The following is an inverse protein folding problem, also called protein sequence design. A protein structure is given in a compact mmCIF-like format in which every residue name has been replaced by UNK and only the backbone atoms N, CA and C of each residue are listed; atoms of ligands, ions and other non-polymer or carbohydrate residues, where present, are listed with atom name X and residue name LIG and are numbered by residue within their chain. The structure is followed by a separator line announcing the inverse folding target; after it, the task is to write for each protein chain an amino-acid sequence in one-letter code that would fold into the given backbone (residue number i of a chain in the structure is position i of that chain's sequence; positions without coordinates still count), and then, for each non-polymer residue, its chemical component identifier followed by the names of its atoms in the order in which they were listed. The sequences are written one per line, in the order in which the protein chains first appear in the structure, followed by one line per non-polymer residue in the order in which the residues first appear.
data_IF_169668037536
#
_entry.id   IF_169668037536
#
_cell.length_a   1.000
_cell.length_b   1.000
_cell.length_c   1.000
_cell.angle_alpha   90.00
_cell.angle_beta   90.00
_cell.angle_gamma   90.00
#
_symmetry.space_group_name_H-M   'P 1'
#
loop_
_entity.id
_entity.type
_entity.pdbx_description
1 polymer ?
#
# COMPACT_ATOMS: atom_id res chain seq x y z
N UNK A 1 -7.67 -14.19 -13.55
CA UNK A 1 -7.21 -12.51 -14.26
C UNK A 1 -5.70 -13.12 -15.27
N UNK A 2 -6.05 -12.69 -16.32
CA UNK A 2 -4.78 -12.65 -17.20
C UNK A 2 -4.03 -11.40 -17.46
N UNK A 3 -3.23 -11.49 -17.67
CA UNK A 3 -1.74 -9.80 -17.37
C UNK A 3 -2.16 -8.90 -17.97
N UNK A 4 -3.35 -8.55 -19.15
CA UNK A 4 -3.85 -7.48 -19.78
C UNK A 4 -4.20 -7.13 -18.61
N UNK A 5 -5.62 -8.09 -18.02
CA UNK A 5 -6.38 -7.72 -17.16
C UNK A 5 -5.69 -6.88 -15.73
N UNK A 6 -4.66 -6.95 -15.49
CA UNK A 6 -4.13 -6.65 -14.17
C UNK A 6 -3.48 -5.43 -14.82
N UNK A 7 -2.80 -5.24 -16.03
CA UNK A 7 -2.21 -4.04 -16.15
C UNK A 7 -3.48 -2.99 -17.02
N UNK A 8 -4.53 -3.50 -16.89
CA UNK A 8 -5.75 -2.64 -17.15
C UNK A 8 -6.12 -1.54 -15.65
N UNK A 9 -6.16 -2.95 -14.48
CA UNK A 9 -6.57 -2.18 -13.10
C UNK A 9 -5.67 -1.32 -12.56
N UNK A 10 -4.41 -1.76 -13.36
CA UNK A 10 -3.55 -0.47 -12.57
C UNK A 10 -3.77 0.68 -13.16
N UNK A 11 -3.82 0.41 -14.35
CA UNK A 11 -4.03 2.01 -14.88
C UNK A 11 -5.38 2.71 -14.84
N UNK A 12 -6.08 1.90 -14.66
CA UNK A 12 -7.35 2.05 -13.79
C UNK A 12 -7.63 3.09 -13.29
N UNK A 13 -7.24 2.50 -11.53
CA UNK A 13 -7.17 2.92 -10.32
C UNK A 13 -5.72 3.74 -10.01
N UNK A 14 -4.56 4.09 -11.33
CA UNK A 14 -3.81 4.87 -11.38
C UNK A 14 -4.33 6.39 -11.32
N UNK A 15 -5.74 6.33 -12.94
CA UNK A 15 -6.18 7.43 -13.18
C UNK A 15 -7.13 7.97 -11.85
N UNK A 16 -8.07 7.04 -11.44
CA UNK A 16 -9.11 7.44 -10.83
C UNK A 16 -8.31 7.84 -9.45
N UNK A 17 -7.18 7.44 -8.92
CA UNK A 17 -6.57 8.29 -8.15
C UNK A 17 -5.85 9.36 -8.26
N UNK A 18 -5.51 9.68 -9.49
CA UNK A 18 -5.15 11.20 -9.77
C UNK A 18 -5.40 12.35 -9.72
N UNK A 19 -6.96 11.89 -9.48
CA UNK A 19 -8.23 12.92 -9.36
C UNK A 19 -8.88 12.68 -7.89
N UNK A 20 -8.77 11.55 -7.50
CA UNK A 20 -9.97 11.36 -6.43
C UNK A 20 -8.95 10.72 -4.90
N UNK A 21 -7.34 10.97 -4.81
CA UNK A 21 -6.26 10.32 -4.32
C UNK A 21 -6.89 10.87 -2.54
N UNK A 22 -7.18 12.29 -2.53
CA UNK A 22 -7.63 12.66 -0.80
C UNK A 22 -9.10 11.87 -0.35
N UNK A 23 -9.87 11.31 -1.59
CA UNK A 23 -10.79 10.15 -0.74
C UNK A 23 -10.46 8.70 -0.32
N UNK A 24 -9.13 8.40 -0.83
CA UNK A 24 -8.63 7.41 -0.83
C UNK A 24 -7.72 6.83 0.27
N UNK A 25 -7.03 8.17 0.71
CA UNK A 25 -5.98 7.76 1.37
C UNK A 25 -6.28 7.57 2.88
N UNK A 26 -5.51 6.84 3.39
CA UNK A 26 -5.79 6.47 4.96
C UNK A 26 -4.72 7.80 5.19
N UNK A 27 -5.09 8.25 6.52
CA UNK A 27 -4.32 9.19 7.02
C UNK A 27 -3.85 8.86 8.35
N UNK A 28 -2.21 8.61 8.59
CA UNK A 28 -1.71 7.61 9.44
C UNK A 28 -1.84 6.42 8.81
N UNK A 29 -0.96 6.06 8.02
CA UNK A 29 -0.71 4.66 8.17
C UNK A 29 -0.17 3.44 9.02
N UNK A 30 -0.39 2.94 9.70
CA UNK A 30 0.11 2.45 11.18
C UNK A 30 0.51 3.40 12.17
N UNK A 31 1.85 3.76 12.52
CA UNK A 31 2.82 4.55 13.40
C UNK A 31 3.22 5.73 12.50
N UNK A 32 3.61 5.41 11.11
CA UNK A 32 3.62 6.41 10.45
C UNK A 32 2.34 8.04 10.23
N UNK A 33 2.80 9.00 10.01
CA UNK A 33 2.18 10.69 9.66
C UNK A 33 2.26 10.56 8.71
N UNK A 34 2.21 9.75 7.57
CA UNK A 34 2.01 9.76 6.34
C UNK A 34 0.49 8.97 5.73
N UNK A 35 -0.03 10.31 4.80
CA UNK A 35 -1.03 9.92 4.10
C UNK A 35 -0.76 9.19 2.75
N UNK A 36 -1.26 7.64 2.69
CA UNK A 36 -1.10 7.22 1.51
C UNK A 36 -1.90 6.07 1.31
N UNK A 37 -2.76 5.30 0.16
CA UNK A 37 -3.30 4.30 0.01
C UNK A 37 -2.33 3.11 0.01
N UNK A 38 -2.47 1.94 0.34
CA UNK A 38 -1.88 0.74 0.76
C UNK A 38 -2.63 -0.07 -0.31
N UNK A 39 -1.86 -0.81 -0.68
CA UNK A 39 -2.34 -1.98 -1.84
C UNK A 39 -2.10 -3.38 -1.42
N UNK A 40 -0.53 -3.54 -1.17
CA UNK A 40 -0.18 -5.13 -0.81
C UNK A 40 1.12 -5.33 -0.14
N UNK A 41 1.21 -6.11 0.93
CA UNK A 41 2.70 -6.13 1.49
C UNK A 41 2.98 -7.10 0.51
N UNK A 42 4.35 -6.87 -0.09
CA UNK A 42 5.81 -7.57 -0.64
C UNK A 42 6.50 -8.43 0.68
N UNK A 43 6.77 -7.74 1.72
CA UNK A 43 7.49 -8.60 2.34
C UNK A 43 6.91 -8.19 3.71
N UNK A 44 6.93 -9.08 5.18
CA UNK A 44 6.80 -8.45 6.59
C UNK A 44 7.86 -9.54 7.07
N UNK A 45 8.24 -8.90 8.26
CA UNK A 45 9.32 -9.36 9.06
C UNK A 45 9.39 -8.81 10.62
N UNK A 46 9.04 -9.52 11.70
CA UNK A 46 9.36 -9.41 13.01
C UNK A 46 10.88 -9.62 13.98
N UNK A 47 11.21 -8.79 14.11
CA UNK A 47 12.23 -9.18 15.36
C UNK A 47 12.79 -8.67 16.99
N UNK A 48 12.88 -9.77 17.85
CA UNK A 48 13.00 -8.87 18.81
C UNK A 48 14.29 -8.96 19.64
N UNK A 49 13.89 -7.32 20.27
CA UNK A 49 14.61 -6.40 20.27
C UNK A 49 14.71 -6.99 21.78
N UNK A 50 15.76 -7.96 22.86
CA UNK A 50 15.93 -8.39 23.90
C UNK A 50 16.16 -7.45 24.85
N UNK A 51 16.97 -6.55 24.67
CA UNK A 51 17.45 -5.21 25.38
C UNK A 51 16.63 -4.33 26.35
N UNK A 52 15.55 -4.47 25.05
CA UNK A 52 14.72 -3.26 25.59
C UNK A 52 12.91 -4.29 25.98
N UNK A 53 12.95 -5.09 25.47
CA UNK A 53 11.24 -6.07 25.92
C UNK A 53 10.61 -5.64 24.89
N UNK A 54 11.18 -5.20 23.27
CA UNK A 54 10.24 -4.33 22.07
C UNK A 54 10.83 -5.43 21.21
N UNK A 55 9.82 -5.69 20.16
CA UNK A 55 9.84 -5.85 19.12
C UNK A 55 9.75 -5.04 18.17
N UNK A 56 10.75 -5.26 16.99
CA UNK A 56 10.60 -4.59 15.79
C UNK A 56 9.90 -5.26 14.55
N UNK A 57 9.53 -4.55 13.69
CA UNK A 57 8.32 -5.05 12.79
C UNK A 57 8.75 -4.26 11.52
N UNK A 58 9.42 -4.98 10.31
CA UNK A 58 9.88 -4.29 9.67
C UNK A 58 9.08 -4.71 8.13
N UNK A 59 7.73 -3.80 7.66
CA UNK A 59 6.86 -3.96 5.88
C UNK A 59 7.39 -3.30 4.97
N UNK A 60 7.41 -4.16 4.23
CA UNK A 60 7.32 -3.32 2.64
C UNK A 60 6.42 -3.83 1.79
N UNK A 61 5.69 -2.45 1.51
CA UNK A 61 4.16 -2.28 1.13
C UNK A 61 4.21 -1.63 -0.46
N UNK A 62 3.26 -2.23 -1.13
CA UNK A 62 3.01 -1.43 -2.08
C UNK A 62 2.46 0.23 -2.04
N UNK A 63 2.10 0.85 -2.48
CA UNK A 63 1.51 2.48 -2.36
C UNK A 63 1.12 2.89 -3.24
N UNK A 64 0.03 3.55 -3.42
CA UNK A 64 -0.06 5.04 -4.09
C UNK A 64 -0.34 6.39 -2.79
N UNK A 65 0.66 7.40 -3.62
CA UNK A 65 0.11 8.85 -2.90
C UNK A 65 -0.21 9.91 -3.93
N UNK A 66 -0.03 11.24 -3.73
CA UNK A 66 0.07 12.29 -4.46
C UNK A 66 0.84 12.24 -5.77
N UNK A 67 2.15 11.68 -5.75
CA UNK A 67 3.25 11.23 -6.52
C UNK A 67 3.17 10.10 -7.65
N UNK A 68 2.40 9.51 -6.98
CA UNK A 68 1.92 8.49 -7.69
C UNK A 68 2.65 6.97 -7.01
N UNK A 69 2.94 6.04 -7.57
CA UNK A 69 3.28 4.70 -7.06
C UNK A 69 4.32 4.64 -6.44
N UNK A 70 4.96 4.10 -5.44
CA UNK A 70 6.05 3.84 -4.37
C UNK A 70 6.10 2.40 -3.67
N UNK A 71 7.19 2.18 -3.15
CA UNK A 71 7.27 1.27 -2.71
C UNK A 71 7.86 1.50 -0.82
N UNK A 72 6.63 1.36 -0.18
CA UNK A 72 7.01 2.09 1.10
C UNK A 72 7.53 0.79 2.10
N UNK A 73 8.97 1.07 2.75
CA UNK A 73 9.62 0.26 3.26
C UNK A 73 9.42 1.13 4.97
N UNK A 74 8.83 0.30 5.95
CA UNK A 74 8.81 0.85 6.91
C UNK A 74 9.30 0.01 7.98
N UNK A 75 9.43 0.52 9.40
CA UNK A 75 10.08 -0.08 10.10
C UNK A 75 9.54 0.51 11.63
N UNK A 76 9.13 -0.07 12.74
CA UNK A 76 8.33 0.45 13.54
C UNK A 76 8.83 -0.37 14.76
N UNK A 77 9.20 0.10 15.95
CA UNK A 77 9.12 -0.46 17.37
C UNK A 77 7.95 -0.42 17.98
N UNK A 78 7.37 -1.47 18.44
CA UNK A 78 6.82 -1.77 19.47
C UNK A 78 6.71 -2.79 20.91
N UNK A 79 6.23 -2.51 22.37
CA UNK A 79 6.00 -3.51 23.42
C UNK A 79 6.79 -2.31 24.54
N UNK A 80 6.92 -2.97 25.82
CA UNK A 80 7.36 -2.02 26.30
C UNK A 80 6.94 -0.58 26.81
N UNK A 81 5.98 -0.06 26.38
CA UNK A 81 5.51 1.23 26.41
C UNK A 81 5.96 2.07 25.38
N UNK A 82 6.71 1.54 24.49
CA UNK A 82 6.97 2.05 22.97
C UNK A 82 6.28 1.75 21.84
N UNK A 83 6.33 2.82 20.50
CA UNK A 83 5.51 2.69 19.76
C UNK A 83 6.16 4.05 18.71
N UNK A 84 6.72 3.67 17.77
CA UNK A 84 7.34 4.67 17.30
C UNK A 84 7.98 4.14 15.96
N UNK A 85 7.91 4.97 14.75
CA UNK A 85 8.52 4.54 13.79
C UNK A 85 10.14 4.91 13.96
N UNK A 86 10.99 3.73 13.28
CA UNK A 86 12.20 4.03 13.37
C UNK A 86 13.16 4.04 12.35
N UNK A 87 12.65 3.53 11.26
CA UNK A 87 13.29 3.71 9.73
C UNK A 87 12.00 4.33 9.28
N UNK A 88 11.77 4.85 7.58
CA UNK A 88 11.17 4.98 6.80
C UNK A 88 11.76 5.00 5.20
N UNK A 89 11.34 4.21 4.59
CA UNK A 89 12.15 4.56 2.91
C UNK A 89 11.29 5.05 1.94
N UNK A 90 11.15 5.20 1.16
CA UNK A 90 10.63 5.62 -0.08
C UNK A 90 11.00 5.44 -1.47
N UNK A 91 10.42 4.04 -2.42
CA UNK A 91 11.21 4.77 -3.75
C UNK A 91 10.40 4.28 -4.47
N UNK A 92 10.07 5.44 -5.88
CA UNK A 92 9.06 5.47 -6.45
C UNK A 92 9.10 4.48 -7.38
N UNK A 93 8.00 4.08 -7.53
CA UNK A 93 7.72 3.01 -8.77
C UNK A 93 7.21 3.55 -9.92
N UNK A 94 7.24 2.94 -11.18
CA UNK A 94 6.45 3.11 -12.25
C UNK A 94 5.22 2.02 -12.56
N UNK A 95 3.89 2.24 -12.90
CA UNK A 95 3.32 0.96 -12.97
C UNK A 95 3.77 0.15 -13.41
N UNK A 96 4.33 -0.17 -14.75
CA UNK A 96 5.32 -1.14 -15.08
C UNK A 96 5.75 -2.16 -13.94
N UNK A 97 6.41 -1.54 -12.77
CA UNK A 97 7.31 -2.05 -11.58
C UNK A 97 6.21 -2.75 -10.70
N UNK A 98 5.19 -1.92 -10.80
CA UNK A 98 3.75 -2.48 -10.01
C UNK A 98 3.20 -3.70 -10.50
N UNK A 99 3.22 -3.49 -11.67
CA UNK A 99 2.97 -5.24 -12.38
C UNK A 99 3.93 -6.36 -12.67
N UNK A 100 5.10 -5.95 -12.19
CA UNK A 100 6.23 -6.68 -11.95
C UNK A 100 6.07 -6.97 -10.22
N UNK A 101 6.27 -6.60 -9.54
CA UNK A 101 6.09 -6.74 -8.41
C UNK A 101 4.74 -7.43 -8.02
N UNK A 102 3.34 -7.20 -8.31
CA UNK A 102 2.12 -7.87 -8.46
C UNK A 102 2.44 -9.43 -8.73
N UNK A 103 3.24 -10.02 -9.70
CA UNK A 103 3.41 -11.40 -10.07
C UNK A 103 4.12 -11.58 -9.28
N UNK A 104 5.00 -11.23 -8.53
CA UNK A 104 5.96 -11.68 -7.40
C UNK A 104 4.83 -12.05 -5.94
N UNK A 105 4.15 -11.13 -5.84
CA UNK A 105 2.99 -11.19 -4.73
C UNK A 105 2.65 -13.28 -4.40
N UNK A 106 2.42 -13.46 -2.72
CA UNK A 106 1.69 -15.06 -2.41
C UNK A 106 0.21 -14.09 -2.94
N UNK A 107 -0.82 -15.99 -3.10
CA UNK A 107 -2.37 -15.51 -3.78
C UNK A 107 -2.86 -14.04 -2.44
N UNK A 108 -2.46 -14.07 -1.43
CA UNK A 108 -3.04 -13.32 -0.54
C UNK A 108 -3.28 -11.94 -0.80
N UNK A 109 -1.63 -11.53 -0.82
CA UNK A 109 -1.62 -10.26 -1.35
C UNK A 109 -1.72 -9.50 -2.63
N UNK A 110 -2.26 -10.77 -3.65
CA UNK A 110 -2.88 -10.59 -4.71
C UNK A 110 -4.59 -10.04 -4.75
N UNK A 111 -4.90 -11.20 -3.40
CA UNK A 111 -6.35 -10.67 -3.64
C UNK A 111 -6.69 -9.43 -2.68
N UNK A 112 -5.87 -8.59 -1.84
CA UNK A 112 -5.60 -7.88 -1.39
C UNK A 112 -5.11 -6.73 -1.95
N UNK A 113 -4.26 -6.69 -3.35
CA UNK A 113 -4.29 -5.56 -4.19
C UNK A 113 -5.71 -5.31 -5.25
N UNK A 114 -5.96 -6.46 -5.59
CA UNK A 114 -7.27 -6.07 -6.10
C UNK A 114 -8.75 -5.69 -5.69
N UNK A 115 -8.34 -6.45 -4.15
CA UNK A 115 -9.70 -5.60 -3.31
C UNK A 115 -9.94 -4.65 -3.12
N UNK A 116 -8.58 -3.67 -2.74
CA UNK A 116 -8.52 -2.73 -2.90
C UNK A 116 -8.61 -1.64 -4.20
N UNK A 117 -8.11 -1.85 -5.06
CA UNK A 117 -8.57 -1.44 -6.43
C UNK A 117 -9.40 -1.53 -6.96
N UNK A 118 -10.52 -2.46 -6.95
CA UNK A 118 -12.02 -2.75 -6.54
C UNK A 118 -12.69 -1.56 -6.01
N UNK A 119 -12.66 -1.55 -4.82
CA UNK A 119 -13.28 -0.72 -3.85
C UNK A 119 -12.83 1.01 -4.40
N UNK A 120 -11.92 1.34 -4.63
CA UNK A 120 -11.63 2.59 -5.24
C UNK A 120 -12.49 2.64 -6.55
N UNK A 121 -12.85 1.62 -7.43
CA UNK A 121 -12.94 1.99 -8.50
C UNK A 121 -14.55 1.79 -8.54
N UNK A 122 -15.39 0.79 -7.92
CA UNK A 122 -16.59 0.92 -7.19
C UNK A 122 -17.20 2.33 -6.28
N UNK A 123 -16.47 2.64 -5.62
CA UNK A 123 -16.38 4.12 -5.37
C UNK A 123 -17.33 4.83 -6.36
N UNK A 124 -16.43 5.12 -7.72
CA UNK A 124 -16.26 5.99 -8.34
C UNK A 124 -17.45 6.10 -9.33
N UNK A 125 -17.61 4.57 -10.04
CA UNK A 125 -19.03 3.85 -10.67
C UNK A 125 -20.20 4.59 -9.64
N UNK A 126 -20.53 4.45 -8.71
CA UNK A 126 -21.40 4.54 -7.94
C UNK A 126 -21.92 6.42 -8.03
N UNK A 127 -21.13 7.25 -8.30
CA UNK A 127 -21.24 8.44 -8.96
C UNK A 127 -21.99 8.88 -10.10
N UNK A 128 -21.44 7.85 -11.12
CA UNK A 128 -22.20 7.81 -12.74
C UNK A 128 -23.97 7.70 -12.33
N UNK A 129 -24.33 7.09 -11.82
CA UNK A 129 -26.00 7.04 -11.55
C UNK A 129 -26.33 8.41 -10.60
N UNK A 130 -25.52 8.93 -10.39
CA UNK A 130 -26.47 9.94 -8.86
C UNK A 130 -26.42 11.62 -9.64
N UNK A 131 -26.37 11.94 -11.35
CA UNK A 131 -26.57 12.59 -12.03
C UNK A 131 -27.30 12.38 -13.13
#
# INVERSE_FOLDING_TARGET
MNNDEIQKIIYAVSKELEINYDKNKTEHYGLSDRALVPFATIKSTSRVVRSEGTDEDNDIVICYNENGWFIYDITVQVGAGVQKVIEENITPISPKDVFEKYKELNLFEKMNFINTAYEILNFSSSKMYLF
#
